data_IF_963386037255
#
_entry.id   IF_963386037255
#
_cell.length_a   1.000
_cell.length_b   1.000
_cell.length_c   1.000
_cell.angle_alpha   90.00
_cell.angle_beta   90.00
_cell.angle_gamma   90.00
#
_symmetry.space_group_name_H-M   'P 1'
#
loop_
_entity.id
_entity.type
_entity.pdbx_description
1 polymer ?
#
# COMPACT_ATOMS: atom_id res chain seq x y z
N UNK A 1 -5.46 -13.52 -23.92
CA UNK A 1 -5.23 -14.61 -22.69
C UNK A 1 -6.73 -14.99 -22.01
N UNK A 2 -6.50 -16.29 -21.68
CA UNK A 2 -6.99 -16.89 -20.73
C UNK A 2 -8.27 -16.39 -19.96
N UNK A 3 -7.59 -15.22 -19.11
CA UNK A 3 -8.17 -14.18 -18.52
C UNK A 3 -9.28 -13.20 -19.04
N UNK A 4 -8.68 -12.60 -20.37
CA UNK A 4 -9.70 -11.62 -21.13
C UNK A 4 -11.05 -12.79 -21.69
N UNK A 5 -10.62 -13.88 -22.00
CA UNK A 5 -11.79 -15.16 -22.16
C UNK A 5 -13.08 -14.82 -21.26
N UNK A 6 -12.45 -15.65 -19.93
CA UNK A 6 -13.09 -15.66 -18.52
C UNK A 6 -13.84 -14.19 -18.32
N UNK A 7 -13.67 -12.93 -18.60
CA UNK A 7 -13.89 -11.66 -18.29
C UNK A 7 -15.31 -11.56 -19.23
N UNK A 8 -14.49 -12.06 -20.55
CA UNK A 8 -15.61 -11.75 -21.84
C UNK A 8 -17.20 -12.58 -21.41
N UNK A 9 -17.04 -14.05 -20.40
CA UNK A 9 -18.29 -14.80 -20.46
C UNK A 9 -18.57 -14.06 -18.61
N UNK A 10 -18.42 -13.64 -17.53
CA UNK A 10 -18.38 -12.79 -16.72
C UNK A 10 -17.38 -11.61 -16.63
N UNK A 11 -18.13 -10.45 -16.63
CA UNK A 11 -17.63 -9.28 -16.57
C UNK A 11 -17.12 -9.39 -15.17
N UNK A 12 -18.16 -10.00 -14.04
CA UNK A 12 -17.37 -9.73 -12.92
C UNK A 12 -16.95 -10.42 -12.34
N UNK A 13 -16.38 -11.31 -12.68
CA UNK A 13 -14.97 -12.26 -12.79
C UNK A 13 -13.78 -12.03 -11.44
N UNK A 14 -13.87 -11.35 -10.40
CA UNK A 14 -13.19 -10.77 -9.99
C UNK A 14 -11.34 -11.10 -9.71
N UNK A 15 -11.37 -12.78 -9.70
CA UNK A 15 -9.99 -13.17 -9.94
C UNK A 15 -9.78 -13.02 -11.29
N UNK A 16 -10.20 -13.53 -12.22
CA UNK A 16 -9.78 -13.02 -13.50
C UNK A 16 -9.54 -11.67 -13.94
N UNK A 17 -9.87 -10.49 -13.42
CA UNK A 17 -9.51 -9.17 -13.36
C UNK A 17 -8.48 -8.91 -12.58
N UNK A 18 -8.25 -9.06 -11.14
CA UNK A 18 -7.15 -9.30 -10.61
C UNK A 18 -5.84 -9.91 -11.14
N UNK A 19 -6.03 -10.98 -11.32
CA UNK A 19 -4.67 -11.92 -12.57
C UNK A 19 -4.25 -10.93 -13.64
N UNK A 20 -5.69 -10.63 -14.47
CA UNK A 20 -5.27 -9.47 -15.83
C UNK A 20 -4.54 -8.20 -15.26
N UNK A 21 -4.63 -7.63 -14.71
CA UNK A 21 -4.33 -6.79 -13.63
C UNK A 21 -2.49 -6.89 -13.54
N UNK A 22 -1.86 -7.44 -12.81
CA UNK A 22 -0.92 -8.03 -12.86
C UNK A 22 0.43 -8.13 -14.13
N UNK A 23 -0.86 -8.67 -15.00
CA UNK A 23 0.15 -8.90 -16.55
C UNK A 23 0.11 -7.87 -17.30
N UNK A 24 -1.20 -7.00 -16.70
CA UNK A 24 -0.64 -5.77 -17.35
C UNK A 24 0.03 -4.37 -16.66
N UNK A 25 -0.09 -4.54 -15.64
CA UNK A 25 1.12 -4.06 -14.87
C UNK A 25 2.75 -4.56 -15.37
N UNK A 26 2.55 -5.01 -15.07
CA UNK A 26 4.11 -5.86 -15.91
C UNK A 26 4.81 -5.48 -17.39
N UNK A 27 3.34 -5.05 -18.04
CA UNK A 27 3.75 -5.30 -19.16
C UNK A 27 3.32 -3.55 -20.15
N UNK A 28 3.66 -2.57 -18.50
CA UNK A 28 3.90 -1.20 -18.49
C UNK A 28 2.68 -0.68 -18.78
N UNK A 29 0.93 -1.53 -18.75
CA UNK A 29 -0.27 -0.69 -19.16
C UNK A 29 -0.73 -0.40 -17.49
N UNK A 30 -0.48 0.69 -16.86
CA UNK A 30 -0.49 0.96 -15.65
C UNK A 30 -2.32 1.41 -16.04
N UNK A 31 -2.74 2.07 -16.69
CA UNK A 31 -4.42 2.54 -17.05
C UNK A 31 -5.14 1.73 -16.40
N UNK A 32 -4.91 0.22 -17.44
CA UNK A 32 -5.64 -0.55 -17.25
C UNK A 32 -5.60 -1.81 -16.41
N UNK A 33 -4.12 -1.85 -16.15
CA UNK A 33 -3.46 -2.65 -15.24
C UNK A 33 -4.25 -2.50 -13.23
N UNK A 34 -3.98 -0.61 -13.46
CA UNK A 34 -4.61 -0.42 -11.81
C UNK A 34 -6.07 -0.54 -11.67
N UNK A 35 -6.59 0.20 -13.02
CA UNK A 35 -8.20 -0.11 -12.84
C UNK A 35 -8.91 -1.33 -12.60
N UNK A 36 -7.97 -2.33 -13.46
CA UNK A 36 -8.51 -4.41 -12.89
C UNK A 36 -7.73 -4.44 -11.78
N UNK A 37 -6.74 -3.94 -10.68
CA UNK A 37 -6.30 -4.10 -9.78
C UNK A 37 -7.49 -3.71 -8.51
N UNK A 38 -8.68 -2.73 -8.54
CA UNK A 38 -9.44 -2.29 -7.85
C UNK A 38 -10.33 -3.33 -8.10
N UNK A 39 -10.48 -4.27 -8.59
CA UNK A 39 -11.41 -5.61 -8.16
C UNK A 39 -10.66 -7.04 -7.08
N UNK A 40 -9.70 -6.41 -6.55
CA UNK A 40 -8.94 -7.29 -5.56
C UNK A 40 -9.97 -6.87 -4.49
N UNK A 41 -10.75 -6.35 -4.04
CA UNK A 41 -12.10 -6.14 -3.21
C UNK A 41 -12.95 -7.12 -2.89
N UNK A 42 -13.30 -7.33 -4.51
CA UNK A 42 -14.93 -8.04 -4.91
C UNK A 42 -14.30 -9.06 -4.61
N UNK A 43 -13.56 -9.72 -4.62
CA UNK A 43 -13.21 -11.48 -4.58
C UNK A 43 -14.21 -11.62 -3.18
N UNK A 44 -15.17 -12.75 -3.11
CA UNK A 44 -15.79 -13.47 -2.12
C UNK A 44 -14.93 -14.08 -1.26
N UNK A 45 -13.93 -15.08 -1.57
CA UNK A 45 -13.17 -16.24 -1.46
C UNK A 45 -11.83 -15.64 -0.51
N UNK A 46 -11.54 -14.21 -1.09
CA UNK A 46 -10.07 -13.73 -0.22
C UNK A 46 -10.61 -12.13 0.29
N UNK A 47 -11.01 -12.34 1.25
CA UNK A 47 -10.53 -10.55 1.61
C UNK A 47 -9.70 -9.97 2.00
N UNK A 48 -8.99 -9.54 1.05
CA UNK A 48 -7.83 -8.60 1.29
C UNK A 48 -8.53 -7.32 1.87
N UNK A 49 -8.47 -7.27 3.16
CA UNK A 49 -9.02 -6.24 4.05
C UNK A 49 -8.03 -5.03 4.18
N UNK A 50 -8.57 -3.99 4.43
CA UNK A 50 -7.49 -2.41 4.80
C UNK A 50 -7.53 -3.29 6.30
N UNK A 51 -6.60 -2.33 7.17
CA UNK A 51 -6.45 -2.77 8.37
C UNK A 51 -7.39 -2.32 9.25
N UNK A 52 -7.98 -1.10 8.92
CA UNK A 52 -9.45 -0.55 9.36
C UNK A 52 -10.63 -0.71 8.30
N UNK A 53 -11.74 -0.85 9.17
CA UNK A 53 -12.65 -0.61 8.99
C UNK A 53 -13.43 0.88 9.45
N UNK A 54 -13.06 1.85 8.86
CA UNK A 54 -14.27 2.93 9.98
C UNK A 54 -15.46 3.41 9.12
N UNK A 55 -16.48 3.60 9.90
CA UNK A 55 -17.90 3.92 9.68
C UNK A 55 -18.15 5.25 8.87
N UNK A 56 -17.58 5.46 7.59
CA UNK A 56 -17.61 6.49 7.02
C UNK A 56 -17.41 6.12 5.34
N UNK A 57 -17.73 6.73 4.49
CA UNK A 57 -17.99 6.13 3.01
C UNK A 57 -16.12 5.98 1.65
N UNK A 58 -16.29 5.04 1.45
CA UNK A 58 -14.96 5.01 0.67
C UNK A 58 -15.07 6.02 -0.55
N UNK A 59 -13.87 6.89 -0.51
CA UNK A 59 -13.28 7.87 -1.80
C UNK A 59 -13.56 7.06 -2.87
N UNK A 60 -13.85 7.52 -4.39
CA UNK A 60 -13.54 6.91 -5.63
C UNK A 60 -12.71 7.63 -6.45
N UNK A 61 -12.21 8.71 -6.33
CA UNK A 61 -11.02 9.30 -6.36
C UNK A 61 -10.93 10.18 -7.49
N UNK A 62 -12.31 10.76 -7.66
CA UNK A 62 -13.07 11.81 -8.68
C UNK A 62 -12.99 13.06 -7.76
N UNK A 63 -12.35 14.43 -8.72
CA UNK A 63 -12.08 15.60 -7.96
C UNK A 63 -13.76 16.00 -7.14
N UNK A 64 -14.19 15.90 -8.13
CA UNK A 64 -15.59 16.59 -7.86
C UNK A 64 -17.00 16.03 -6.20
N UNK A 65 -15.80 15.25 -6.29
CA UNK A 65 -16.35 14.15 -4.84
C UNK A 65 -14.95 14.00 -3.32
N UNK A 66 -14.30 15.43 -3.69
CA UNK A 66 -13.02 15.56 -2.89
C UNK A 66 -13.09 15.69 -1.43
N UNK A 67 -13.07 14.72 -0.24
CA UNK A 67 -12.78 15.41 0.97
C UNK A 67 -12.62 16.01 1.31
N UNK A 68 -12.93 16.56 1.93
CA UNK A 68 -12.21 17.77 3.15
C UNK A 68 -10.95 16.76 4.05
N UNK A 69 -11.11 15.66 4.63
CA UNK A 69 -10.34 15.14 5.43
C UNK A 69 -10.30 13.20 4.64
N UNK A 70 -9.47 13.24 4.29
CA UNK A 70 -9.23 11.52 3.53
C UNK A 70 -8.55 11.27 4.48
N UNK A 71 -9.03 9.98 4.93
CA UNK A 71 -8.09 9.17 5.32
C UNK A 71 -7.14 7.55 4.50
N UNK A 72 -6.59 7.43 4.74
CA UNK A 72 -5.63 6.20 3.72
C UNK A 72 -5.49 5.41 4.56
N UNK A 73 -5.91 4.06 4.25
CA UNK A 73 -5.24 3.19 5.34
C UNK A 73 -4.98 1.87 4.38
N UNK A 74 -3.91 1.21 4.94
CA UNK A 74 -3.27 0.07 4.65
C UNK A 74 -3.79 -1.07 4.62
N UNK A 75 -3.03 -2.09 3.49
CA UNK A 75 -3.10 -3.12 3.08
C UNK A 75 -2.26 -4.40 3.35
N UNK A 76 -3.07 -5.21 3.46
CA UNK A 76 -2.11 -6.27 2.82
C UNK A 76 -0.51 -6.31 3.56
N UNK A 77 0.64 -7.08 3.54
CA UNK A 77 1.99 -7.07 3.96
C UNK A 77 2.50 -5.44 4.51
N UNK A 78 3.84 -5.56 5.30
CA UNK A 78 4.20 -4.56 5.71
C UNK A 78 5.05 -4.04 3.96
N UNK A 79 5.40 -4.94 3.75
CA UNK A 79 6.47 -4.39 2.39
C UNK A 79 5.26 -3.35 1.20
N UNK A 80 4.24 -4.11 1.20
CA UNK A 80 3.09 -3.28 0.66
C UNK A 80 2.73 -1.85 1.43
N UNK A 81 2.99 -2.14 2.19
CA UNK A 81 2.80 -0.33 3.06
C UNK A 81 3.91 0.21 2.91
N UNK A 82 4.94 0.04 2.90
CA UNK A 82 6.21 0.95 2.41
C UNK A 82 6.76 0.96 0.90
N UNK A 83 5.98 0.43 0.02
CA UNK A 83 6.39 0.61 -1.15
C UNK A 83 5.09 1.19 -1.38
N UNK A 84 4.09 1.45 -1.04
CA UNK A 84 2.99 2.34 -1.35
C UNK A 84 2.72 3.77 -0.28
N UNK A 85 3.07 3.97 0.61
CA UNK A 85 3.66 5.35 1.73
C UNK A 85 4.16 6.23 0.55
N UNK A 86 4.99 5.89 -0.30
CA UNK A 86 5.50 6.83 -1.14
C UNK A 86 4.41 7.91 -1.70
N UNK A 87 3.12 7.56 -2.27
CA UNK A 87 2.37 8.55 -2.62
C UNK A 87 1.67 9.07 -1.97
N UNK A 88 1.52 9.23 -0.21
CA UNK A 88 0.96 10.40 0.41
C UNK A 88 0.87 11.51 -0.01
N UNK A 89 2.73 11.97 0.22
CA UNK A 89 3.17 13.08 -0.23
C UNK A 89 2.30 14.10 -1.11
N UNK A 90 2.13 12.71 -1.89
CA UNK A 90 1.57 13.55 -3.18
C UNK A 90 -0.12 14.08 -3.72
N UNK A 91 -0.68 13.60 -2.25
CA UNK A 91 -1.86 13.73 -1.89
C UNK A 91 -2.29 15.08 -1.39
N UNK A 92 -1.24 15.13 -0.63
CA UNK A 92 -1.04 16.35 0.65
C UNK A 92 -0.87 17.72 -0.19
N UNK A 93 -0.24 17.76 -1.58
CA UNK A 93 0.25 18.88 -2.12
C UNK A 93 -1.02 19.73 -2.63
N UNK A 94 -2.52 19.10 -2.45
CA UNK A 94 -3.36 19.66 -2.87
C UNK A 94 -4.47 19.86 -2.07
N UNK A 95 -3.77 20.34 -1.08
CA UNK A 95 -4.53 20.71 0.36
C UNK A 95 -5.15 20.46 1.38
N UNK A 96 -5.34 19.23 0.58
CA UNK A 96 -6.23 17.93 1.54
C UNK A 96 -5.69 17.67 2.89
N UNK A 97 -6.30 17.68 3.93
CA UNK A 97 -6.28 16.73 4.99
C UNK A 97 -6.08 15.83 5.03
N UNK A 98 -4.88 14.90 5.07
CA UNK A 98 -4.33 13.41 5.01
C UNK A 98 -4.42 12.69 6.02
N UNK A 99 -4.73 12.30 6.60
CA UNK A 99 -4.98 10.82 7.84
C UNK A 99 -4.35 9.61 7.18
N UNK A 100 -3.25 9.31 7.65
CA UNK A 100 -2.52 8.01 7.36
C UNK A 100 -2.24 6.95 8.49
N UNK A 101 -3.46 5.79 8.49
CA UNK A 101 -3.76 4.47 9.01
C UNK A 101 -2.61 3.18 8.31
N UNK A 102 -1.43 2.89 9.59
CA UNK A 102 -0.59 2.19 8.67
C UNK A 102 -0.67 0.83 10.33
N UNK A 103 0.18 -0.55 9.74
CA UNK A 103 0.44 -0.96 11.07
C UNK A 103 1.36 -0.27 11.89
N UNK A 104 1.34 -0.40 13.45
CA UNK A 104 2.19 0.01 14.32
C UNK A 104 3.67 -0.06 14.56
N UNK A 105 3.89 -1.38 13.77
CA UNK A 105 5.26 -2.05 13.47
C UNK A 105 6.34 -1.22 12.83
N UNK A 106 5.35 -0.13 11.61
CA UNK A 106 6.43 0.67 10.75
C UNK A 106 6.05 2.23 10.81
N UNK A 107 5.29 2.43 12.41
CA UNK A 107 5.04 4.05 12.90
C UNK A 107 6.68 4.91 12.55
N UNK A 108 7.47 4.13 13.68
CA UNK A 108 8.59 4.48 13.62
C UNK A 108 9.34 4.89 11.69
N UNK A 109 9.24 4.32 11.38
CA UNK A 109 9.65 4.06 9.79
C UNK A 109 9.46 5.60 8.91
N UNK A 110 7.90 5.36 9.71
CA UNK A 110 7.21 6.05 8.98
C UNK A 110 7.08 7.75 9.30
N UNK A 111 6.97 8.13 10.38
CA UNK A 111 8.01 9.34 11.13
C UNK A 111 9.31 9.87 10.89
N UNK A 112 10.43 8.47 10.69
CA UNK A 112 11.79 8.96 10.47
C UNK A 112 11.74 9.79 8.75
N UNK A 113 10.94 9.02 7.99
CA UNK A 113 11.03 9.37 6.60
C UNK A 113 10.43 10.68 6.43
N UNK A 114 9.51 11.05 7.39
CA UNK A 114 9.22 12.23 6.91
C UNK A 114 7.44 12.04 5.77
N UNK A 115 7.20 10.99 6.17
CA UNK A 115 5.62 10.45 5.75
C UNK A 115 4.70 10.73 6.13
N UNK A 116 4.73 10.56 7.48
CA UNK A 116 3.68 11.34 8.25
C UNK A 116 4.10 11.07 9.58
N UNK A 117 3.84 12.56 10.64
CA UNK A 117 4.23 13.03 11.91
C UNK A 117 3.54 11.87 12.67
N UNK A 118 2.27 11.35 12.54
CA UNK A 118 1.11 11.25 13.35
C UNK A 118 0.10 9.95 12.45
N UNK A 119 1.15 8.82 12.31
CA UNK A 119 0.31 7.62 11.64
C UNK A 119 -0.62 7.17 12.59
N UNK A 120 -1.83 6.99 11.96
CA UNK A 120 -2.93 6.42 12.86
C UNK A 120 -2.39 4.91 13.17
N UNK A 121 -2.81 4.46 13.94
CA UNK A 121 -3.18 2.79 14.49
C UNK A 121 -4.33 2.29 13.65
N UNK A 122 -4.94 1.25 13.52
CA UNK A 122 -5.88 0.57 13.10
C UNK A 122 -7.23 0.93 13.88
N UNK A 123 -6.89 0.79 15.23
CA UNK A 123 -8.22 1.26 16.53
C UNK A 123 -8.26 2.46 16.36
N UNK A 124 -7.43 3.73 15.92
CA UNK A 124 -7.82 5.03 15.88
C UNK A 124 -8.39 5.27 14.49
N UNK A 125 -7.86 4.44 13.18
CA UNK A 125 -8.71 4.45 12.29
C UNK A 125 -10.02 4.41 12.15
N UNK A 126 -10.32 3.50 12.78
CA UNK A 126 -11.50 2.78 13.33
C UNK A 126 -12.53 3.87 13.89
N UNK A 127 -12.20 4.51 14.44
CA UNK A 127 -13.41 6.06 15.41
C UNK A 127 -13.58 6.99 14.52
N UNK A 128 -12.93 7.01 13.20
CA UNK A 128 -13.26 7.90 12.18
C UNK A 128 -14.99 8.24 12.04
N UNK A 129 -15.09 9.41 12.12
CA UNK A 129 -16.94 9.44 12.13
C UNK A 129 -16.73 10.31 10.80
N UNK A 130 -16.02 11.36 10.51
CA UNK A 130 -15.56 12.06 9.23
C UNK A 130 -15.11 12.23 7.86
N UNK A 131 -15.54 12.46 7.02
CA UNK A 131 -14.96 12.70 5.80
C UNK A 131 -14.91 11.53 5.09
N UNK A 132 -14.17 11.10 3.99
CA UNK A 132 -13.87 9.88 3.10
C UNK A 132 -12.45 9.14 3.52
N UNK A 133 -12.54 7.94 3.01
CA UNK A 133 -11.22 7.19 3.43
C UNK A 133 -11.24 5.89 2.16
N UNK A 134 -9.71 6.30 1.97
CA UNK A 134 -9.05 5.13 0.62
C UNK A 134 -7.96 3.82 1.02
N UNK A 135 -8.06 2.74 0.14
CA UNK A 135 -6.87 2.05 0.49
C UNK A 135 -6.19 2.13 0.09
N UNK A 136 -4.37 2.63 0.69
CA UNK A 136 -3.27 3.29 0.37
C UNK A 136 -3.03 2.75 -1.57
N UNK A 137 -2.92 1.07 -1.49
CA UNK A 137 -2.96 0.67 -2.47
C UNK A 137 -3.63 0.93 -4.21
N UNK A 138 -4.85 2.12 -3.39
CA UNK A 138 -5.71 2.60 -4.40
C UNK A 138 -4.89 3.91 -5.43
N UNK A 139 -3.70 4.36 -4.62
CA UNK A 139 -3.54 6.08 -4.59
C UNK A 139 -2.92 5.93 -6.21
N UNK A 140 -2.44 4.54 -6.61
CA UNK A 140 -1.32 5.04 -7.87
C UNK A 140 -2.42 5.18 -9.36
N UNK A 141 -3.70 4.69 -9.25
CA UNK A 141 -4.51 4.55 -9.74
C UNK A 141 -5.26 6.52 -9.85
N UNK A 142 -5.56 6.79 -8.39
CA UNK A 142 -5.85 8.01 -8.35
C UNK A 142 -5.10 9.38 -8.86
N UNK A 143 -3.74 9.09 -8.47
CA UNK A 143 -2.54 9.69 -9.01
C UNK A 143 -2.29 9.53 -10.70
N UNK A 144 -2.97 8.49 -11.13
CA UNK A 144 -3.00 8.15 -12.62
C UNK A 144 -1.44 8.35 -12.71
N UNK A 145 -0.57 6.83 -11.85
CA UNK A 145 0.52 6.96 -12.04
C UNK A 145 1.24 6.48 -13.42
N UNK A 146 1.80 6.47 -13.99
CA UNK A 146 2.73 5.67 -15.56
C UNK A 146 4.17 5.50 -14.99
N UNK A 147 4.53 4.75 -16.01
CA UNK A 147 6.12 4.19 -16.07
C UNK A 147 7.00 5.44 -16.10
N UNK A 148 6.56 6.18 -17.14
CA UNK A 148 6.93 7.57 -17.18
C UNK A 148 6.84 9.05 -16.30
N UNK A 149 5.94 8.52 -15.26
CA UNK A 149 5.81 9.60 -14.72
C UNK A 149 6.80 9.24 -13.28
N UNK A 150 7.88 9.76 -13.34
CA UNK A 150 8.61 9.90 -12.02
C UNK A 150 8.55 11.06 -10.60
N UNK A 151 7.22 10.92 -10.79
CA UNK A 151 6.76 11.62 -9.29
C UNK A 151 6.93 12.13 -8.02
N UNK A 152 7.87 10.68 -8.00
CA UNK A 152 8.61 10.09 -6.77
C UNK A 152 9.94 10.18 -6.44
N UNK A 153 10.71 11.01 -6.06
CA UNK A 153 12.16 11.16 -5.83
C UNK A 153 12.61 9.94 -4.95
N UNK A 154 13.19 9.50 -5.05
CA UNK A 154 14.47 8.32 -4.60
C UNK A 154 14.98 9.10 -4.02
N UNK A 155 15.81 8.81 -2.30
CA UNK A 155 15.41 7.37 -1.39
C UNK A 155 14.06 8.60 -0.71
N UNK A 156 13.31 7.57 -0.15
CA UNK A 156 11.98 7.87 0.44
C UNK A 156 11.78 7.31 1.81
N UNK A 157 12.77 6.55 2.07
CA UNK A 157 12.86 5.78 3.30
C UNK A 157 13.88 6.03 4.04
N UNK A 158 14.03 6.83 5.28
CA UNK A 158 15.21 7.00 6.24
C UNK A 158 15.11 6.34 7.38
N UNK A 159 16.39 5.96 7.47
CA UNK A 159 16.77 5.14 8.68
C UNK A 159 16.96 6.74 10.38
N UNK A 160 16.30 6.49 11.51
CA UNK A 160 16.98 7.02 12.46
C UNK A 160 18.60 7.01 12.86
N UNK A 161 18.46 8.46 13.01
CA UNK A 161 19.88 8.52 13.35
C UNK A 161 20.75 8.22 14.47
N UNK A 162 20.02 8.08 15.53
CA UNK A 162 20.51 7.20 16.66
C UNK A 162 20.53 6.24 16.52
N UNK A 163 19.35 4.93 16.01
CA UNK A 163 20.03 3.44 15.68
C UNK A 163 21.14 3.31 15.03
N UNK A 164 21.12 4.24 13.26
CA UNK A 164 22.33 4.40 12.83
C UNK A 164 23.46 4.11 13.67
N UNK A 165 23.78 5.47 14.51
CA UNK A 165 24.78 5.33 15.02
C UNK A 165 24.75 4.28 16.18
N UNK A 166 23.92 3.90 17.01
CA UNK A 166 24.02 2.87 17.81
C UNK A 166 24.76 1.62 16.68
N UNK A 167 23.86 1.65 15.85
CA UNK A 167 24.29 -0.10 15.28
C UNK A 167 25.88 0.16 14.69
N UNK A 168 26.21 0.94 14.17
CA UNK A 168 28.23 1.96 13.80
C UNK A 168 28.75 1.39 14.97
N UNK A 169 28.19 1.28 16.02
CA UNK A 169 29.49 1.47 17.41
C UNK A 169 29.31 0.41 17.51
N UNK A 170 28.48 -0.94 17.36
CA UNK A 170 27.95 -2.11 17.46
C UNK A 170 29.17 -2.70 16.70
N UNK A 171 29.00 -2.21 15.46
CA UNK A 171 30.07 -2.95 14.13
C UNK A 171 31.18 -3.00 14.02
N UNK A 172 31.60 -1.65 14.58
CA UNK A 172 32.89 -1.26 14.14
C UNK A 172 33.90 -2.12 15.57
N UNK A 173 33.16 -2.62 16.63
CA UNK A 173 34.33 -3.64 17.15
C UNK A 173 34.37 -5.17 16.15
N UNK A 174 33.96 -5.39 15.17
CA UNK A 174 34.48 -6.71 14.07
C UNK A 174 35.24 -5.57 13.03
N UNK A 175 36.55 -6.55 12.48
CA UNK A 175 36.92 -6.23 12.27
C UNK A 175 37.00 -6.98 10.25
N UNK A 176 36.09 -7.91 10.50
CA UNK A 176 35.56 -8.36 9.08
C UNK A 176 34.14 -8.53 8.94
N UNK A 177 34.14 -8.41 7.89
CA UNK A 177 33.19 -8.32 6.97
C UNK A 177 31.64 -8.99 7.55
N UNK A 178 30.66 -8.41 7.86
CA UNK A 178 29.12 -8.44 8.58
C UNK A 178 28.78 -8.88 7.87
N UNK A 179 28.33 -10.28 7.77
CA UNK A 179 26.68 -10.63 6.81
C UNK A 179 25.18 -10.77 7.61
N UNK A 180 24.65 -9.68 7.01
CA UNK A 180 23.05 -9.92 8.23
C UNK A 180 22.18 -11.23 7.03
N UNK A 181 21.61 -12.22 7.79
CA UNK A 181 20.89 -12.63 7.06
C UNK A 181 19.44 -12.38 7.86
N UNK A 182 18.12 -12.70 6.95
CA UNK A 182 17.15 -12.38 7.53
C UNK A 182 15.93 -13.78 7.13
N UNK A 183 15.31 -14.36 7.56
CA UNK A 183 14.30 -15.38 6.88
C UNK A 183 12.81 -14.79 7.34
N UNK A 184 11.77 -15.24 6.45
CA UNK A 184 10.72 -15.04 6.92
C UNK A 184 9.98 -16.44 6.60
N UNK A 185 9.70 -17.39 7.70
CA UNK A 185 9.07 -18.45 7.20
C UNK A 185 7.41 -18.19 7.49
N UNK A 186 7.07 -17.16 7.70
CA UNK A 186 5.52 -17.28 8.25
C UNK A 186 5.12 -16.64 6.96
N UNK A 187 5.10 -16.06 5.96
CA UNK A 187 4.99 -15.69 4.68
C UNK A 187 4.80 -16.63 3.64
N UNK A 188 5.49 -17.09 3.28
CA UNK A 188 5.73 -18.40 2.02
C UNK A 188 4.41 -19.71 2.80
N UNK A 189 4.52 -19.86 4.09
CA UNK A 189 3.46 -21.01 4.91
C UNK A 189 1.91 -20.89 4.13
N UNK A 190 1.46 -19.38 3.94
CA UNK A 190 0.36 -19.03 4.06
C UNK A 190 0.19 -18.95 2.38
N UNK A 191 1.26 -18.69 1.47
CA UNK A 191 1.32 -18.73 0.15
C UNK A 191 0.84 -19.84 -0.46
N UNK A 192 1.65 -21.09 0.42
CA UNK A 192 1.28 -22.73 -0.29
C UNK A 192 0.02 -23.17 -0.01
N UNK A 193 -0.64 -22.40 1.45
CA UNK A 193 -2.26 -22.90 1.78
C UNK A 193 -3.21 -22.04 0.77
N UNK A 194 -3.02 -21.33 0.42
CA UNK A 194 -4.03 -20.86 -0.89
C UNK A 194 -3.98 -21.57 -1.87
N UNK A 195 -3.23 -21.93 -2.52
CA UNK A 195 -2.77 -22.63 -3.72
C UNK A 195 -4.05 -23.99 -3.75
N UNK A 196 -4.29 -24.89 -2.92
CA UNK A 196 -4.96 -26.04 -2.64
C UNK A 196 -6.20 -25.99 -2.03
N UNK A 197 -7.08 -24.95 -2.32
CA UNK A 197 -8.61 -25.13 -2.42
C UNK A 197 -9.00 -24.18 -3.48
#
# INVERSE_FOLDING_TARGET
SSFLKAIKLNPKNAIARKNLSKILLLKGNYKEGLKNYEYRYKHTNIRILPHASPNIPIWSGEDSERPDKLLVISEQGLGDTLQFMRFLPLLRKKDQKVYFCAQEKLHGVIKNSKIDFDPLSPNQANKFSEGKWIPLLSLPKILNIRPNNQLIKAPYIYSDEYLINKWKLLFSKYEEKIIGIHSVSYTHLRAHETDYY
#
